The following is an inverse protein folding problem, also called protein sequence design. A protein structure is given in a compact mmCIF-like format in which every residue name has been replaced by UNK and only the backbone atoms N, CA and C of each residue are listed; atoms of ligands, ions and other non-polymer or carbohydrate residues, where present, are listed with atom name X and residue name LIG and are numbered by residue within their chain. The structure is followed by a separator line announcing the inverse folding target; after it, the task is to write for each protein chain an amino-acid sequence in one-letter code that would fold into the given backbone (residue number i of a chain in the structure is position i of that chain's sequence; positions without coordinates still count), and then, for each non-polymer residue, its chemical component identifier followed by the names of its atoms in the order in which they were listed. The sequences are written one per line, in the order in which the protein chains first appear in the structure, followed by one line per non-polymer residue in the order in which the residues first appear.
data_IF_130960105544
#
_entry.id   IF_130960105544
#
_cell.length_a   1.000
_cell.length_b   1.000
_cell.length_c   1.000
_cell.angle_alpha   90.00
_cell.angle_beta   90.00
_cell.angle_gamma   90.00
#
_symmetry.space_group_name_H-M   'P 1'
#
loop_
_entity.id
_entity.type
_entity.pdbx_description
1 polymer ?
#
# COMPACT_ATOMS: atom_id res chain seq x y z
N UNK A 1 18.50 41.16 -8.79
CA UNK A 1 18.59 39.34 -9.36
C UNK A 1 18.29 38.61 -8.03
N UNK A 2 17.32 38.52 -7.90
CA UNK A 2 16.69 37.10 -6.66
C UNK A 2 15.97 36.29 -7.69
N UNK A 3 15.79 36.04 -8.52
CA UNK A 3 15.03 34.37 -9.00
C UNK A 3 15.70 33.45 -8.73
N UNK A 4 16.80 33.30 -8.92
CA UNK A 4 17.73 31.81 -8.09
C UNK A 4 17.02 31.16 -6.75
N UNK A 5 16.41 32.27 -5.86
CA UNK A 5 15.97 31.86 -4.37
C UNK A 5 14.17 31.12 -4.90
N UNK A 6 13.65 31.70 -5.80
CA UNK A 6 12.41 31.27 -6.61
C UNK A 6 12.42 30.24 -7.04
N UNK A 7 13.48 29.92 -7.84
CA UNK A 7 13.24 28.68 -8.69
C UNK A 7 13.54 27.65 -7.91
N UNK A 8 14.15 27.54 -6.61
CA UNK A 8 14.87 26.56 -5.77
C UNK A 8 13.99 26.22 -4.94
N UNK A 9 13.14 26.73 -4.28
CA UNK A 9 12.02 26.84 -3.98
C UNK A 9 10.69 26.26 -5.23
N UNK A 10 10.56 26.62 -6.18
CA UNK A 10 9.77 25.77 -6.95
C UNK A 10 10.28 24.79 -7.51
N UNK A 11 11.65 24.39 -7.58
CA UNK A 11 12.12 23.10 -7.61
C UNK A 11 11.72 22.17 -6.51
N UNK A 12 12.16 22.05 -5.30
CA UNK A 12 11.52 21.58 -3.85
C UNK A 12 10.62 21.59 -3.85
N UNK A 13 9.25 22.50 -4.17
CA UNK A 13 7.77 22.02 -4.39
C UNK A 13 7.46 21.15 -5.17
N UNK A 14 8.22 21.00 -6.28
CA UNK A 14 7.95 20.10 -7.37
C UNK A 14 7.96 18.40 -7.08
N UNK A 15 9.30 18.30 -6.24
CA UNK A 15 9.93 16.92 -5.98
C UNK A 15 9.66 16.66 -4.90
N UNK A 16 8.88 17.66 -3.82
CA UNK A 16 7.80 17.03 -2.74
C UNK A 16 6.29 16.64 -3.35
N UNK A 17 5.92 17.30 -4.07
CA UNK A 17 4.49 16.86 -5.00
C UNK A 17 4.79 15.47 -5.93
N UNK A 18 6.15 15.47 -6.48
CA UNK A 18 6.13 14.31 -7.08
C UNK A 18 6.52 12.77 -5.72
N UNK A 19 7.21 13.28 -5.12
CA UNK A 19 7.38 12.00 -3.95
C UNK A 19 5.88 11.78 -3.25
N UNK A 20 5.17 12.98 -3.01
CA UNK A 20 3.57 12.68 -2.46
C UNK A 20 2.64 11.42 -3.27
N UNK A 21 2.54 11.93 -5.11
CA UNK A 21 2.37 11.39 -5.74
C UNK A 21 2.17 9.63 -5.74
N UNK A 22 3.69 9.47 -5.42
CA UNK A 22 4.41 8.01 -6.00
C UNK A 22 3.92 7.32 -4.19
N UNK A 23 4.19 8.16 -2.88
CA UNK A 23 3.62 7.78 -1.58
C UNK A 23 1.90 7.74 -1.92
N UNK A 24 1.27 8.38 -2.76
CA UNK A 24 -0.44 8.08 -2.87
C UNK A 24 -0.18 6.40 -3.32
N UNK A 25 0.39 6.32 -4.76
CA UNK A 25 -0.05 4.85 -5.81
C UNK A 25 0.68 4.31 -5.03
N UNK A 26 1.40 4.15 -3.79
CA UNK A 26 2.49 2.63 -2.76
C UNK A 26 0.95 2.40 -2.04
N UNK A 27 0.27 3.50 -1.33
CA UNK A 27 -0.92 3.34 -0.30
C UNK A 27 -1.98 2.82 -1.08
N UNK A 28 -2.36 3.38 -2.16
CA UNK A 28 -3.55 2.82 -3.09
C UNK A 28 -3.65 1.37 -2.98
N UNK A 29 -2.12 1.04 -3.85
CA UNK A 29 -2.34 -0.45 -4.17
C UNK A 29 -2.00 -1.46 -3.05
N UNK A 30 -2.27 -0.74 -1.56
CA UNK A 30 -2.32 -1.30 -0.21
C UNK A 30 -0.50 -2.04 0.26
N UNK A 31 0.39 -1.50 -0.73
CA UNK A 31 1.73 -2.08 -0.73
C UNK A 31 2.78 -2.02 0.58
N UNK A 32 2.34 -0.55 0.95
CA UNK A 32 2.22 -0.12 2.69
C UNK A 32 2.01 -0.97 3.54
N UNK A 33 1.08 -1.65 3.29
CA UNK A 33 0.61 -2.50 4.31
C UNK A 33 1.64 -4.01 4.47
N UNK A 34 2.51 -3.73 5.36
CA UNK A 34 3.32 -4.89 5.37
C UNK A 34 2.85 -5.23 6.87
N UNK A 35 1.93 -6.04 6.39
CA UNK A 35 1.94 -7.07 7.88
C UNK A 35 2.97 -7.59 8.41
N UNK A 36 4.06 -6.83 9.50
CA UNK A 36 5.08 -7.52 10.07
C UNK A 36 4.43 -8.50 11.08
N UNK A 37 3.16 -8.57 11.29
CA UNK A 37 2.62 -9.86 12.36
C UNK A 37 3.18 -11.30 11.72
N UNK A 38 4.01 -12.08 12.73
CA UNK A 38 4.48 -13.56 12.93
C UNK A 38 2.41 -13.93 12.89
N UNK A 39 2.11 -14.55 11.39
CA UNK A 39 1.09 -15.60 11.34
C UNK A 39 1.49 -16.89 11.58
N UNK A 40 0.02 -18.06 12.19
CA UNK A 40 0.63 -19.26 12.43
C UNK A 40 -0.24 -19.84 10.67
N UNK A 41 -0.19 -21.05 10.19
CA UNK A 41 -0.89 -22.00 9.09
C UNK A 41 -1.65 -22.66 10.08
N UNK A 42 -2.70 -22.78 9.15
CA UNK A 42 -4.16 -23.16 9.95
C UNK A 42 -4.80 -24.74 8.64
N UNK A 43 -4.65 -25.76 9.18
CA UNK A 43 -5.50 -26.31 8.25
C UNK A 43 -7.07 -26.74 8.64
N UNK A 44 -7.74 -26.61 8.21
CA UNK A 44 -9.25 -27.00 8.19
C UNK A 44 -9.58 -27.88 6.99
N UNK A 45 -10.59 -28.72 7.42
CA UNK A 45 -11.40 -29.91 7.08
C UNK A 45 -12.80 -29.40 6.58
N UNK A 46 -13.49 -29.18 5.28
CA UNK A 46 -14.71 -28.84 4.81
C UNK A 46 -15.02 -29.92 4.50
N UNK A 47 -16.42 -30.07 4.41
CA UNK A 47 -16.61 -30.66 3.77
C UNK A 47 -17.37 -30.46 2.10
N UNK A 48 -17.67 -29.26 1.93
CA UNK A 48 -17.95 -28.13 0.90
C UNK A 48 -17.21 -27.48 0.43
N UNK A 49 -16.42 -27.40 -0.30
CA UNK A 49 -15.66 -26.14 -0.33
C UNK A 49 -15.85 -24.60 -1.29
N UNK A 50 -17.00 -25.17 -2.45
CA UNK A 50 -17.92 -24.14 -3.44
C UNK A 50 -16.75 -23.65 -4.32
N UNK A 51 -16.77 -22.09 -4.79
CA UNK A 51 -15.70 -21.65 -5.33
C UNK A 51 -14.58 -20.69 -4.90
N UNK A 52 -14.20 -21.85 -3.55
CA UNK A 52 -12.91 -21.04 -2.78
C UNK A 52 -11.62 -21.17 -3.80
N UNK A 53 -11.08 -19.98 -3.86
CA UNK A 53 -9.74 -19.94 -5.08
C UNK A 53 -8.73 -19.28 -4.14
N UNK A 54 -7.45 -20.11 -4.59
CA UNK A 54 -5.95 -19.69 -3.67
C UNK A 54 -6.60 -17.88 -3.56
N UNK A 55 -5.77 -17.65 -2.74
CA UNK A 55 -5.87 -15.88 -2.61
C UNK A 55 -6.79 -15.55 -1.60
N UNK A 56 -8.02 -16.52 -1.75
CA UNK A 56 -9.27 -15.96 -1.19
C UNK A 56 -9.06 -15.07 -0.04
N UNK A 57 -10.09 -13.82 0.62
CA UNK A 57 -9.71 -13.19 1.96
C UNK A 57 -10.24 -14.21 3.04
N UNK A 58 -10.24 -14.25 4.11
CA UNK A 58 -10.18 -15.00 5.20
C UNK A 58 -10.86 -13.52 6.47
N UNK A 59 -11.97 -14.24 6.76
CA UNK A 59 -12.62 -13.13 7.94
C UNK A 59 -12.91 -13.72 9.06
N UNK A 60 -12.38 -13.30 10.54
CA UNK A 60 -12.88 -13.69 11.59
C UNK A 60 -13.88 -12.57 12.21
N UNK A 61 -15.30 -12.87 12.13
CA UNK A 61 -16.57 -11.80 12.16
C UNK A 61 -16.89 -10.92 11.62
N UNK A 62 -16.18 -10.83 9.82
CA UNK A 62 -16.79 -9.71 9.31
C UNK A 62 -16.17 -8.55 9.06
#
# INVERSE_FOLDING_TARGET
MQRSKVDLWVGLFVVIGIAALLFLALKSANLLSLNFQSTYQITARFDNIGGLKPKAPVKSAG
#
